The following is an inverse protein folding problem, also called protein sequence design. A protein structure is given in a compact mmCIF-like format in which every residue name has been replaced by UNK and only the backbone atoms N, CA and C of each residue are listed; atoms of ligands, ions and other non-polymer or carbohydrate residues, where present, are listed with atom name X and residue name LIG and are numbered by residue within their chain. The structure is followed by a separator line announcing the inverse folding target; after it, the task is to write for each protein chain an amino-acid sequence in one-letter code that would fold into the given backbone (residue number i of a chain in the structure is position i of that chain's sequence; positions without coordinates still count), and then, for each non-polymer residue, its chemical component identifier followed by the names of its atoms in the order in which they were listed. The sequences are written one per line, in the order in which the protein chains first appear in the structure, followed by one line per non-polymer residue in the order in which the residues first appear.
data_IF_733823048239
#
_entry.id   IF_733823048239
#
_cell.length_a   1.000
_cell.length_b   1.000
_cell.length_c   1.000
_cell.angle_alpha   90.00
_cell.angle_beta   90.00
_cell.angle_gamma   90.00
#
_symmetry.space_group_name_H-M   'P 1'
#
loop_
_entity.id
_entity.type
_entity.pdbx_description
1 polymer ?
#
# COMPACT_ATOMS: atom_id res chain seq x y z
N UNK A 1 -48.40 16.41 -5.62
CA UNK A 1 -48.40 15.47 -5.75
C UNK A 1 -47.54 14.85 -6.69
N UNK A 2 -47.82 14.81 -8.18
CA UNK A 2 -47.42 14.00 -9.17
C UNK A 2 -45.94 14.39 -9.45
N UNK A 3 -45.57 15.41 -9.06
CA UNK A 3 -44.09 16.50 -9.09
C UNK A 3 -43.23 16.37 -8.13
N UNK A 4 -43.57 15.70 -6.75
CA UNK A 4 -42.96 14.62 -5.94
C UNK A 4 -42.62 13.32 -5.71
N UNK A 5 -43.17 12.51 -6.61
CA UNK A 5 -43.75 11.49 -7.03
C UNK A 5 -42.43 11.43 -8.25
N UNK A 6 -42.75 11.84 -8.94
CA UNK A 6 -41.34 12.25 -10.09
C UNK A 6 -40.15 12.29 -9.57
N UNK A 7 -40.15 13.27 -9.08
CA UNK A 7 -38.45 13.54 -8.47
C UNK A 7 -38.27 12.92 -7.46
N UNK A 8 -38.95 11.76 -6.59
CA UNK A 8 -38.26 10.54 -6.10
C UNK A 8 -38.25 9.16 -6.84
N UNK A 9 -38.96 9.21 -8.24
CA UNK A 9 -38.87 7.87 -8.61
C UNK A 9 -37.72 8.52 -9.52
N UNK A 10 -37.36 9.92 -10.04
CA UNK A 10 -35.73 10.30 -10.45
C UNK A 10 -34.85 10.14 -9.69
N UNK A 11 -34.87 10.43 -8.64
CA UNK A 11 -33.92 10.34 -7.23
C UNK A 11 -33.97 8.74 -7.29
N UNK A 12 -34.57 7.49 -7.26
CA UNK A 12 -34.28 6.38 -6.84
C UNK A 12 -33.85 5.77 -8.68
N UNK A 13 -34.42 6.21 -9.54
CA UNK A 13 -33.40 6.10 -11.03
C UNK A 13 -31.99 6.22 -11.02
N UNK A 14 -31.51 7.30 -10.93
CA UNK A 14 -30.35 7.75 -10.44
C UNK A 14 -29.33 7.05 -9.45
N UNK A 15 -29.90 6.43 -8.87
CA UNK A 15 -29.37 5.01 -7.46
C UNK A 15 -29.18 4.15 -8.37
N UNK A 16 -29.95 3.32 -9.17
CA UNK A 16 -29.74 2.27 -9.57
C UNK A 16 -28.91 2.27 -11.32
N UNK A 17 -28.58 3.51 -11.90
CA UNK A 17 -28.06 3.14 -12.91
C UNK A 17 -25.84 3.31 -13.17
N UNK A 18 -25.55 2.98 -11.77
CA UNK A 18 -23.90 2.77 -11.83
C UNK A 18 -23.62 1.46 -12.19
N UNK A 19 -22.84 2.12 -13.51
CA UNK A 19 -21.94 0.33 -13.65
C UNK A 19 -20.54 0.93 -14.22
N UNK A 20 -19.79 0.38 -13.62
CA UNK A 20 -18.03 0.92 -13.96
C UNK A 20 -17.60 1.14 -15.27
N UNK A 21 -17.25 1.76 -15.90
CA UNK A 21 -16.91 1.84 -16.62
C UNK A 21 -16.23 0.84 -17.35
N UNK A 22 -15.62 0.22 -18.55
CA UNK A 22 -14.73 -0.56 -19.42
C UNK A 22 -13.27 -0.09 -19.05
N UNK A 23 -12.93 -1.53 -18.65
CA UNK A 23 -11.31 -1.00 -18.13
C UNK A 23 -11.21 -0.26 -17.02
N UNK A 24 -11.96 0.03 -15.95
CA UNK A 24 -11.67 0.59 -14.61
C UNK A 24 -10.90 -0.92 -13.78
N UNK A 25 -11.68 -1.84 -14.11
CA UNK A 25 -11.24 -2.96 -12.89
C UNK A 25 -9.98 -3.26 -13.46
N UNK A 26 -9.47 -3.48 -14.94
CA UNK A 26 -8.31 -3.50 -15.56
C UNK A 26 -7.53 -2.77 -14.75
N UNK A 27 -7.33 -1.36 -14.82
CA UNK A 27 -6.67 -0.24 -14.04
C UNK A 27 -6.52 -0.64 -12.38
N UNK A 28 -7.38 -1.09 -12.06
CA UNK A 28 -7.72 -0.92 -10.55
C UNK A 28 -6.82 -2.09 -10.23
N UNK A 29 -6.74 -3.09 -10.49
CA UNK A 29 -6.30 -3.92 -10.55
C UNK A 29 -4.40 -3.63 -10.89
N UNK A 30 -4.43 -3.15 -11.84
CA UNK A 30 -2.64 -2.40 -11.73
C UNK A 30 -2.81 -1.35 -10.27
N UNK A 31 -3.22 -1.18 -10.42
CA UNK A 31 -3.06 0.13 -8.86
C UNK A 31 -2.18 -0.41 -8.00
N UNK A 32 -3.51 -1.50 -7.07
CA UNK A 32 -3.35 -2.94 -6.43
C UNK A 32 -2.04 -3.38 -6.52
N UNK A 33 -1.64 -3.87 -7.71
CA UNK A 33 -0.48 -4.72 -7.64
C UNK A 33 0.66 -3.96 -7.44
N UNK A 34 0.51 -2.19 -7.92
CA UNK A 34 1.81 -1.45 -7.86
C UNK A 34 1.69 -1.27 -6.96
N UNK A 35 0.45 -0.69 -5.80
CA UNK A 35 0.40 -1.16 -4.13
C UNK A 35 1.33 -1.96 -3.39
N UNK A 36 0.84 -2.87 -3.72
CA UNK A 36 1.13 -4.52 -3.04
C UNK A 36 2.46 -4.57 -3.02
N UNK A 37 3.23 -4.45 -4.53
CA UNK A 37 4.52 -4.29 -4.59
C UNK A 37 5.33 -3.27 -3.36
N UNK A 38 5.15 -2.44 -3.40
CA UNK A 38 5.61 -0.94 -2.81
C UNK A 38 5.63 -1.47 -0.91
N UNK A 39 4.37 -1.93 -0.67
CA UNK A 39 4.04 -2.85 0.84
C UNK A 39 5.10 -3.65 0.82
N UNK A 40 4.87 -4.73 0.17
CA UNK A 40 5.62 -5.80 0.72
C UNK A 40 7.55 -5.53 0.32
N UNK A 41 7.98 -4.42 0.06
CA UNK A 41 9.02 -3.98 -0.46
C UNK A 41 9.30 -3.29 1.48
N UNK A 42 8.53 -2.26 1.77
CA UNK A 42 8.79 -1.52 2.84
C UNK A 42 8.39 -2.52 4.06
N UNK A 43 7.72 -3.50 4.01
CA UNK A 43 7.50 -4.85 5.20
C UNK A 43 8.75 -5.77 5.34
N UNK A 44 9.61 -5.88 4.11
CA UNK A 44 11.16 -6.26 4.00
C UNK A 44 12.24 -5.58 4.85
N UNK A 45 11.74 -4.51 4.59
CA UNK A 45 12.83 -3.76 4.94
C UNK A 45 12.91 -3.42 6.77
N UNK A 46 10.99 -3.25 7.07
CA UNK A 46 11.32 -3.14 8.17
C UNK A 46 11.87 -4.43 9.38
N UNK A 47 11.09 -5.42 8.44
CA UNK A 47 11.82 -6.80 9.19
C UNK A 47 13.37 -6.86 9.50
N UNK A 48 14.20 -6.29 8.16
CA UNK A 48 15.42 -6.07 8.34
C UNK A 48 15.88 -5.03 9.61
N UNK A 49 15.37 -4.04 9.33
CA UNK A 49 15.57 -3.06 10.34
C UNK A 49 15.22 -3.82 11.88
N UNK A 50 13.97 -4.39 12.51
CA UNK A 50 13.96 -5.30 13.39
C UNK A 50 15.33 -6.21 13.81
N UNK A 51 15.20 -7.24 12.96
CA UNK A 51 16.76 -8.27 13.13
C UNK A 51 18.30 -7.31 13.40
N UNK A 52 18.06 -6.36 12.83
CA UNK A 52 19.63 -5.54 13.17
C UNK A 52 19.63 -4.74 14.37
N UNK A 53 18.44 -4.16 14.83
CA UNK A 53 18.38 -3.76 15.91
C UNK A 53 18.30 -4.45 17.16
N UNK A 54 18.16 -6.25 16.80
CA UNK A 54 18.11 -7.27 17.85
C UNK A 54 19.65 -7.81 17.71
N UNK A 55 20.39 -7.93 16.64
CA UNK A 55 21.98 -8.28 16.61
C UNK A 55 22.44 -7.38 17.86
N UNK A 56 22.35 -6.06 17.41
CA UNK A 56 23.21 -5.09 17.69
C UNK A 56 22.96 -5.00 19.37
N UNK A 57 21.64 -5.05 19.49
CA UNK A 57 21.37 -5.42 21.43
C UNK A 57 22.11 -6.67 22.01
N UNK A 58 21.94 -7.81 21.02
CA UNK A 58 23.07 -9.08 21.53
C UNK A 58 24.42 -8.97 21.68
N UNK A 59 24.50 -8.41 20.83
CA UNK A 59 26.70 -7.74 20.38
C UNK A 59 26.93 -6.55 21.96
N UNK A 60 25.75 -5.67 22.40
CA UNK A 60 26.24 -4.83 23.15
C UNK A 60 26.19 -5.92 24.69
N UNK A 61 24.82 -7.10 24.67
CA UNK A 61 24.69 -7.70 25.79
C UNK A 61 26.44 -8.48 25.77
N UNK A 62 26.98 -9.39 25.08
CA UNK A 62 27.92 -9.45 25.18
C UNK A 62 29.07 -8.81 25.40
N UNK A 63 29.29 -7.77 24.58
CA UNK A 63 30.19 -6.57 24.96
C UNK A 63 30.23 -6.32 26.61
N UNK A 64 29.13 -6.56 26.68
CA UNK A 64 29.23 -5.87 28.54
C UNK A 64 29.23 -7.54 29.81
N UNK A 65 29.02 -8.15 28.86
CA UNK A 65 29.47 -9.41 29.65
C UNK A 65 30.98 -9.55 29.67
N UNK A 66 31.52 -9.14 29.08
CA UNK A 66 33.27 -9.51 28.40
C UNK A 66 33.98 -8.67 30.06
N UNK A 67 34.99 -9.23 30.23
CA UNK A 67 35.55 -8.63 31.57
C UNK A 67 36.39 -7.97 31.17
N UNK A 68 36.91 -8.08 29.67
CA UNK A 68 37.89 -6.66 29.22
C UNK A 68 37.15 -5.51 28.63
N UNK A 69 35.78 -6.08 28.16
CA UNK A 69 34.62 -5.41 28.04
C UNK A 69 33.97 -3.99 29.16
N UNK A 70 34.16 -5.10 30.10
CA UNK A 70 33.14 -4.20 31.14
C UNK A 70 34.33 -2.94 31.70
N UNK A 71 35.14 -3.01 31.75
CA UNK A 71 36.83 -2.44 31.94
C UNK A 71 36.50 -1.33 30.67
N UNK A 72 36.22 -1.08 29.35
CA UNK A 72 36.21 -0.34 28.69
C UNK A 72 34.62 0.22 28.14
N UNK A 73 33.90 -0.28 28.65
CA UNK A 73 32.30 0.21 28.22
C UNK A 73 31.82 1.28 29.07
N UNK A 74 32.53 2.39 28.80
CA UNK A 74 32.12 3.49 29.59
C UNK A 74 31.69 4.76 28.52
N UNK A 75 30.93 4.39 27.14
CA UNK A 75 30.43 5.22 26.20
C UNK A 75 29.02 5.56 26.00
N UNK A 76 28.06 5.72 26.91
CA UNK A 76 26.53 5.97 26.68
C UNK A 76 26.03 5.79 25.17
N UNK A 77 26.94 6.21 24.62
CA UNK A 77 26.24 6.52 23.25
C UNK A 77 26.04 5.53 22.44
N UNK A 78 26.81 4.06 22.70
CA UNK A 78 26.46 2.66 22.15
C UNK A 78 25.31 2.21 22.93
N UNK A 79 24.62 2.82 23.68
CA UNK A 79 23.24 2.00 24.45
C UNK A 79 22.24 2.98 23.73
N UNK A 80 23.00 4.45 23.68
CA UNK A 80 21.46 5.33 22.91
C UNK A 80 21.36 5.37 21.46
N UNK A 81 22.41 4.43 21.31
CA UNK A 81 22.48 4.32 19.74
C UNK A 81 21.56 2.63 19.01
N UNK A 82 21.84 2.17 20.32
CA UNK A 82 21.04 0.86 20.18
C UNK A 82 19.69 0.59 20.49
N UNK A 83 18.99 1.50 21.81
CA UNK A 83 17.86 2.16 22.07
C UNK A 83 17.17 2.51 20.58
N UNK A 84 17.74 4.06 20.41
CA UNK A 84 17.32 4.49 19.10
C UNK A 84 16.84 3.11 18.09
N UNK A 85 17.42 2.39 17.47
CA UNK A 85 17.95 1.73 16.82
C UNK A 85 16.44 0.44 17.28
N UNK A 86 16.38 0.33 18.40
CA UNK A 86 15.01 -0.50 18.85
C UNK A 86 13.48 0.07 18.40
N UNK A 87 13.65 1.22 19.03
CA UNK A 87 12.64 2.81 18.62
C UNK A 87 12.18 2.99 17.46
N UNK A 88 13.03 2.78 16.72
CA UNK A 88 12.66 2.98 15.26
C UNK A 88 12.35 1.87 14.70
N UNK A 89 12.73 0.77 14.61
CA UNK A 89 12.12 -0.72 14.16
C UNK A 89 10.86 -0.85 14.53
N UNK A 90 10.79 -0.76 16.20
CA UNK A 90 9.30 -0.88 15.94
C UNK A 90 8.35 -0.36 15.60
N UNK A 91 8.34 1.42 15.46
CA UNK A 91 7.74 2.03 14.92
C UNK A 91 7.64 1.52 13.32
N UNK A 92 8.69 1.39 12.44
CA UNK A 92 8.63 0.67 11.11
C UNK A 92 7.68 -0.42 11.03
N UNK A 93 7.77 -1.00 11.83
CA UNK A 93 7.31 -2.26 11.92
C UNK A 93 5.38 -2.12 12.24
N UNK A 94 4.74 -1.14 13.56
CA UNK A 94 3.88 -0.76 13.88
C UNK A 94 3.42 0.06 12.36
N UNK A 95 4.07 0.97 11.48
CA UNK A 95 3.46 1.59 10.55
C UNK A 95 3.62 0.47 9.24
N UNK A 96 4.09 -0.83 9.56
CA UNK A 96 3.90 -1.72 8.52
C UNK A 96 2.37 -2.58 8.33
N UNK A 97 2.12 -2.90 9.72
CA UNK A 97 0.90 -3.15 10.68
C UNK A 97 -0.54 -2.28 10.13
N UNK A 98 -0.38 -0.97 10.39
CA UNK A 98 -1.50 -0.62 10.07
C UNK A 98 -1.63 -0.30 8.40
N UNK A 99 -1.02 0.30 7.73
CA UNK A 99 -0.56 -0.12 6.20
C UNK A 99 -1.18 -0.95 5.68
N UNK A 100 -1.35 -2.52 6.88
CA UNK A 100 -2.01 -3.13 6.09
C UNK A 100 -3.30 -3.17 6.14
N UNK A 101 -3.69 -3.33 7.08
CA UNK A 101 -5.12 -3.25 7.97
C UNK A 101 -5.47 -2.18 7.10
N UNK A 102 -5.07 -0.64 6.66
CA UNK A 102 -5.95 0.24 5.91
C UNK A 102 -6.01 -0.65 4.58
N UNK A 103 -4.96 -1.19 4.23
CA UNK A 103 -5.38 -1.45 2.87
C UNK A 103 -6.18 -2.79 2.47
N UNK A 104 -6.15 -3.95 3.33
CA UNK A 104 -6.97 -4.82 3.06
C UNK A 104 -8.48 -4.18 3.43
N UNK A 105 -8.67 -3.38 4.07
CA UNK A 105 -10.32 -3.08 4.31
C UNK A 105 -10.43 -1.47 3.45
N UNK A 106 -9.40 -0.81 2.70
CA UNK A 106 -9.60 0.40 1.52
C UNK A 106 -10.25 -0.86 0.15
N UNK A 107 -9.31 -1.73 -0.18
CA UNK A 107 -9.29 -2.57 -1.18
C UNK A 107 -10.55 -3.49 -1.07
N UNK A 108 -11.00 -4.08 -0.11
CA UNK A 108 -11.83 -4.78 0.08
C UNK A 108 -13.55 -3.66 0.27
N UNK A 109 -13.50 -2.36 0.48
CA UNK A 109 -14.13 -1.33 0.42
C UNK A 109 -14.30 -1.17 -1.27
N UNK A 110 -13.54 -0.84 -1.87
CA UNK A 110 -13.27 -0.53 -3.29
C UNK A 110 -14.15 -2.10 -4.69
N UNK A 111 -13.43 -3.01 -3.89
CA UNK A 111 -14.41 -4.15 -4.48
C UNK A 111 -15.88 -4.62 -4.32
N UNK A 112 -16.28 -3.96 -3.16
CA UNK A 112 -17.87 -3.98 -2.54
C UNK A 112 -18.69 -2.88 -3.72
N UNK A 113 -18.10 -1.44 -3.44
CA UNK A 113 -18.42 -0.52 -4.73
C UNK A 113 -18.43 -0.66 -5.71
N UNK A 114 -17.07 -1.44 -6.18
CA UNK A 114 -17.14 -1.87 -8.30
C UNK A 114 -18.17 -3.03 -8.44
N UNK A 115 -17.66 -3.91 -7.74
CA UNK A 115 -18.79 -5.34 -8.01
C UNK A 115 -17.99 -5.82 -8.74
N UNK A 116 -16.62 -6.19 -8.94
CA UNK A 116 -15.77 -6.79 -9.68
C UNK A 116 -14.37 -7.08 -8.54
N UNK A 117 -13.96 -8.56 -8.63
CA UNK A 117 -12.34 -8.62 -8.12
C UNK A 117 -11.12 -7.84 -8.69
N UNK A 118 -10.43 -7.24 -7.67
CA UNK A 118 -9.27 -6.15 -7.66
C UNK A 118 -8.58 -7.28 -6.89
N UNK A 119 -8.24 -7.44 -6.06
CA UNK A 119 -7.42 -8.15 -5.14
C UNK A 119 -6.66 -9.33 -5.71
N UNK A 120 -7.75 -10.26 -6.34
CA UNK A 120 -7.42 -11.62 -6.91
C UNK A 120 -7.25 -11.24 -7.90
N UNK A 121 -6.11 -11.29 -8.71
CA UNK A 121 -6.13 -10.66 -10.48
C UNK A 121 -5.02 -11.14 -10.63
N UNK A 122 -4.49 -11.39 -12.26
CA UNK A 122 -4.08 -12.13 -12.74
C UNK A 122 -2.52 -11.61 -12.98
N UNK A 123 -1.98 -10.97 -11.77
CA UNK A 123 -0.83 -10.40 -11.05
C UNK A 123 0.14 -9.04 -12.10
N UNK A 124 0.85 -8.54 -11.96
CA UNK A 124 1.59 -7.29 -12.47
C UNK A 124 1.91 -7.52 -13.93
N UNK A 125 2.44 -8.82 -14.10
CA UNK A 125 3.29 -8.65 -15.42
C UNK A 125 1.86 -8.90 -16.77
N UNK A 126 1.03 -9.32 -16.28
CA UNK A 126 -0.28 -10.01 -17.56
C UNK A 126 -0.42 -8.86 -17.50
N UNK A 127 -1.19 -7.92 -16.06
CA UNK A 127 -1.72 -6.54 -15.96
C UNK A 127 -1.30 -5.42 -17.26
N UNK A 128 0.15 -4.86 -17.07
CA UNK A 128 1.15 -4.50 -17.78
C UNK A 128 1.01 -4.52 -19.15
N UNK A 129 1.34 -6.31 -19.32
CA UNK A 129 1.10 -6.91 -20.92
C UNK A 129 0.12 -6.17 -21.61
N UNK A 130 -1.06 -6.42 -20.96
CA UNK A 130 -2.61 -6.09 -21.45
C UNK A 130 -2.86 -4.22 -21.78
N UNK A 131 -2.64 -3.48 -20.39
CA UNK A 131 -2.85 -2.04 -20.57
C UNK A 131 -1.81 -1.72 -21.76
N UNK A 132 -1.03 -1.87 -21.63
CA UNK A 132 0.24 -1.12 -22.29
C UNK A 132 0.58 -1.69 -23.79
N UNK A 133 0.33 -2.86 -24.02
CA UNK A 133 0.43 -3.00 -25.30
C UNK A 133 -1.14 -2.95 -26.18
N UNK A 134 -2.03 -2.79 -25.64
CA UNK A 134 -3.32 -2.32 -26.30
C UNK A 134 -3.13 -0.49 -26.47
N UNK A 135 -2.62 0.10 -25.85
CA UNK A 135 -2.46 1.18 -25.92
C UNK A 135 -1.32 1.62 -27.18
N UNK A 136 -0.57 1.09 -27.52
CA UNK A 136 0.55 0.56 -29.02
C UNK A 136 -0.66 0.39 -30.07
N UNK A 137 -1.55 -0.05 -29.95
CA UNK A 137 -2.44 -0.54 -31.16
C UNK A 137 -3.80 0.32 -31.73
N UNK A 138 -3.66 1.73 -31.37
CA UNK A 138 -4.82 2.39 -31.57
C UNK A 138 -5.99 2.86 -31.46
N UNK A 139 -6.55 2.25 -30.35
CA UNK A 139 -8.16 2.42 -30.38
C UNK A 139 -8.28 2.45 -29.15
N UNK A 140 -8.08 3.18 -28.34
CA UNK A 140 -8.30 3.76 -26.61
C UNK A 140 -9.35 4.84 -26.89
N UNK A 141 -10.78 4.25 -27.02
CA UNK A 141 -11.55 5.92 -26.85
C UNK A 141 -11.58 5.45 -24.86
N UNK A 142 -10.81 6.83 -24.59
CA UNK A 142 -10.88 7.63 -23.36
C UNK A 142 -12.26 8.51 -23.65
N UNK A 143 -13.10 8.69 -23.27
CA UNK A 143 -13.57 10.22 -23.12
C UNK A 143 -13.17 11.08 -22.53
N UNK A 144 -12.32 12.27 -23.23
CA UNK A 144 -11.85 13.65 -22.96
C UNK A 144 -12.70 13.94 -21.44
N UNK A 145 -12.31 14.11 -21.03
CA UNK A 145 -12.89 14.67 -19.37
C UNK A 145 -12.67 14.40 -17.98
N UNK A 146 -12.36 13.02 -17.89
CA UNK A 146 -12.22 12.46 -16.35
C UNK A 146 -10.78 11.57 -16.03
N UNK A 147 -9.59 12.41 -16.89
CA UNK A 147 -8.27 12.00 -16.32
C UNK A 147 -7.73 13.64 -15.78
N UNK A 148 -7.78 13.48 -14.37
CA UNK A 148 -6.70 14.10 -13.62
C UNK A 148 -6.81 14.02 -12.21
N UNK A 149 -6.82 12.18 -11.64
CA UNK A 149 -6.64 12.38 -10.26
C UNK A 149 -6.33 11.11 -10.14
N UNK A 150 -5.93 10.19 -11.18
CA UNK A 150 -5.33 9.06 -10.97
C UNK A 150 -3.89 9.01 -12.09
N UNK A 151 -3.08 9.44 -12.17
CA UNK A 151 -1.63 9.11 -11.92
C UNK A 151 -0.68 10.35 -11.25
N UNK A 152 0.03 11.09 -10.04
CA UNK A 152 0.15 11.72 -9.84
C UNK A 152 1.06 11.30 -8.56
N UNK A 153 1.52 10.30 -8.13
CA UNK A 153 2.55 9.83 -7.08
C UNK A 153 3.99 8.85 -7.72
N UNK A 154 4.50 9.53 -9.00
CA UNK A 154 6.03 8.97 -8.83
C UNK A 154 6.76 10.58 -9.22
N UNK A 155 7.04 11.31 -8.22
CA UNK A 155 8.09 12.04 -7.47
C UNK A 155 8.40 12.69 -6.31
N UNK A 156 9.07 11.89 -5.63
CA UNK A 156 9.67 12.11 -4.36
C UNK A 156 10.35 11.33 -3.82
#
# INVERSE_FOLDING_TARGET
MLRNELQRAEGELEDRCWSPPVGLQQWLQLTHEIENKAYIKKKISAEKQLQSARDACEKLKKKRSSLVGAFVSTHGKSIDEVDRSIVEARTSLNEVTQELAERVHRWKQIEMLCGFNIINNSGLAVLESVLYKSSSNGRGLLPKGCISYIVILYYH
#
